data_IF_050961409763
#
_entry.id   IF_050961409763
#
_cell.length_a   1.000
_cell.length_b   1.000
_cell.length_c   1.000
_cell.angle_alpha   90.00
_cell.angle_beta   90.00
_cell.angle_gamma   90.00
#
_symmetry.space_group_name_H-M   'P 1'
#
loop_
_entity.id
_entity.type
_entity.pdbx_description
1 polymer ?
#
# COMPACT_ATOMS: atom_id res chain seq x y z
N UNK A 1 -24.86 -4.06 3.40
CA UNK A 1 -23.65 -3.98 3.77
C UNK A 1 -22.64 -3.17 4.33
N UNK A 2 -22.28 -2.50 5.38
CA UNK A 2 -22.24 -1.61 6.01
C UNK A 2 -20.92 -1.32 5.89
N UNK A 3 -20.63 0.27 5.01
CA UNK A 3 -19.20 1.05 4.93
C UNK A 3 -19.14 1.19 6.72
N UNK A 4 -18.34 0.45 7.13
CA UNK A 4 -17.21 0.86 8.10
C UNK A 4 -16.41 1.68 7.72
N UNK A 5 -15.41 2.66 7.83
CA UNK A 5 -14.70 3.48 7.68
C UNK A 5 -13.58 3.07 8.45
N UNK A 6 -13.21 1.44 7.31
CA UNK A 6 -12.12 0.37 7.64
C UNK A 6 -11.14 0.82 7.17
N UNK A 7 -10.16 0.63 7.88
CA UNK A 7 -8.62 1.61 7.87
C UNK A 7 -8.02 0.41 7.35
N UNK A 8 -7.05 1.04 6.05
CA UNK A 8 -6.75 0.25 4.96
C UNK A 8 -5.93 -1.19 5.70
N UNK A 9 -6.16 -2.46 4.71
CA UNK A 9 -5.25 -3.26 5.72
C UNK A 9 -4.25 -3.34 5.25
N UNK A 10 -3.12 -2.26 4.60
CA UNK A 10 -1.87 -1.71 5.03
C UNK A 10 -1.94 -1.18 6.69
N UNK A 11 -2.89 -0.09 7.25
CA UNK A 11 -2.68 0.38 8.10
C UNK A 11 -2.93 -0.34 9.66
N UNK A 12 -3.48 -1.83 9.43
CA UNK A 12 -3.68 -2.77 10.58
C UNK A 12 -2.78 -3.72 10.16
N UNK A 13 -2.20 -4.05 8.90
CA UNK A 13 -0.95 -4.67 8.95
C UNK A 13 0.24 -4.25 9.53
N UNK A 14 0.70 -2.65 9.26
CA UNK A 14 1.87 -1.84 10.24
C UNK A 14 1.40 -2.25 11.87
N UNK A 15 0.04 -1.54 12.35
CA UNK A 15 -0.16 -1.82 13.68
C UNK A 15 0.37 -3.39 14.18
N UNK A 16 0.07 -4.33 13.34
CA UNK A 16 0.08 -5.80 13.93
C UNK A 16 1.43 -6.08 14.29
N UNK A 17 2.45 -5.63 12.67
CA UNK A 17 3.68 -5.66 12.60
C UNK A 17 4.49 -5.18 14.01
N UNK A 18 3.84 -4.01 13.92
CA UNK A 18 4.70 -3.02 15.54
C UNK A 18 4.40 -3.84 17.12
N UNK A 19 2.85 -4.20 16.85
CA UNK A 19 3.03 -5.17 18.20
C UNK A 19 3.79 -6.10 18.20
N UNK A 20 3.52 -6.79 17.82
CA UNK A 20 4.49 -7.91 17.85
C UNK A 20 6.22 -7.77 17.59
N UNK A 21 6.75 -6.62 17.28
CA UNK A 21 8.10 -6.16 17.02
C UNK A 21 8.29 -6.08 18.68
N UNK A 22 7.40 -4.83 19.47
CA UNK A 22 7.62 -3.96 20.76
C UNK A 22 7.62 -6.03 21.74
N UNK A 23 7.56 -7.11 21.51
CA UNK A 23 7.80 -8.04 22.54
C UNK A 23 8.22 -9.11 22.38
N UNK A 24 9.10 -9.31 20.93
CA UNK A 24 9.65 -10.22 20.65
C UNK A 24 11.67 -10.56 20.66
N UNK A 25 11.62 -10.95 21.49
CA UNK A 25 13.81 -10.84 21.24
C UNK A 25 14.50 -10.81 20.48
N UNK A 26 13.50 -11.99 19.39
CA UNK A 26 14.34 -12.31 18.59
C UNK A 26 13.37 -12.44 16.83
N UNK A 27 13.21 -10.89 16.62
CA UNK A 27 11.84 -10.72 15.50
C UNK A 27 12.54 -11.01 13.94
N UNK A 28 13.40 -11.41 13.72
CA UNK A 28 14.07 -12.12 12.82
C UNK A 28 13.79 -13.66 12.73
N UNK A 29 13.62 -14.19 13.68
CA UNK A 29 13.85 -15.50 13.80
C UNK A 29 12.11 -16.36 14.07
N UNK A 30 11.36 -15.32 14.13
CA UNK A 30 9.82 -15.90 13.97
C UNK A 30 9.09 -15.43 12.79
N UNK A 31 9.20 -16.80 12.16
CA UNK A 31 8.45 -17.48 11.20
C UNK A 31 6.43 -16.60 11.11
N UNK A 32 6.50 -16.39 12.05
CA UNK A 32 4.80 -15.65 12.07
C UNK A 32 4.87 -14.06 12.10
N UNK A 33 6.15 -13.29 12.24
CA UNK A 33 6.19 -12.02 12.30
C UNK A 33 7.18 -11.92 10.92
N UNK A 34 7.41 -12.59 10.29
CA UNK A 34 8.20 -12.49 9.29
C UNK A 34 7.11 -12.87 8.43
N UNK A 35 6.13 -13.74 8.22
CA UNK A 35 4.90 -14.24 7.45
C UNK A 35 4.34 -12.66 7.24
N UNK A 36 3.96 -11.58 8.48
CA UNK A 36 3.57 -10.66 8.54
C UNK A 36 4.18 -9.56 8.11
N UNK A 37 5.12 -9.42 8.30
CA UNK A 37 6.23 -8.43 7.40
C UNK A 37 6.09 -8.77 5.59
N UNK A 38 6.34 -9.73 5.05
CA UNK A 38 5.91 -10.46 3.78
C UNK A 38 4.31 -9.95 3.30
N UNK A 39 3.54 -10.03 3.69
CA UNK A 39 1.59 -9.37 3.84
C UNK A 39 1.88 -7.95 3.41
N UNK A 40 2.23 -7.50 4.37
CA UNK A 40 2.56 -5.78 4.21
C UNK A 40 3.80 -5.81 2.93
N UNK A 41 4.68 -6.03 2.69
CA UNK A 41 5.07 -5.99 1.38
C UNK A 41 4.18 -5.83 0.72
N UNK A 42 3.36 -6.88 0.14
CA UNK A 42 2.70 -7.27 -0.72
C UNK A 42 1.30 -6.50 -0.69
N UNK A 43 0.61 -5.84 0.50
CA UNK A 43 -0.18 -4.87 0.28
C UNK A 43 0.43 -3.34 -0.42
N UNK A 44 1.71 -2.98 0.41
CA UNK A 44 2.35 -1.91 -0.54
C UNK A 44 2.47 -1.91 -1.27
N UNK A 45 3.20 -3.47 -2.49
CA UNK A 45 3.19 -3.78 -3.54
C UNK A 45 1.75 -3.41 -4.85
N UNK A 46 0.70 -4.28 -4.32
CA UNK A 46 -0.35 -4.22 -4.19
C UNK A 46 -1.03 -2.19 -4.58
N UNK A 47 -0.74 -1.11 -3.71
CA UNK A 47 -1.41 -0.03 -3.57
C UNK A 47 -0.50 0.59 -4.89
N UNK A 48 0.83 0.18 -4.77
CA UNK A 48 1.82 0.75 -6.05
C UNK A 48 1.26 0.53 -7.21
N UNK A 49 0.83 -0.72 -7.45
CA UNK A 49 0.88 -1.38 -8.96
C UNK A 49 -0.57 -0.12 -9.37
N UNK A 50 -1.58 -0.37 -8.23
CA UNK A 50 -3.00 0.18 -8.47
C UNK A 50 -2.82 1.95 -8.57
N UNK A 51 -2.02 2.43 -7.90
CA UNK A 51 -1.33 4.44 -8.52
C UNK A 51 -0.67 3.91 -9.41
N UNK A 52 0.07 3.07 -10.32
CA UNK A 52 0.76 3.36 -11.27
C UNK A 52 -0.29 3.07 -12.40
N UNK A 53 -1.11 1.59 -12.22
CA UNK A 53 -2.15 1.53 -12.95
C UNK A 53 -3.24 2.94 -13.27
N UNK A 54 -3.78 3.47 -12.06
CA UNK A 54 -3.95 5.20 -11.87
C UNK A 54 -3.57 6.01 -13.23
N UNK A 55 -2.35 5.89 -12.75
CA UNK A 55 -1.56 7.15 -13.73
C UNK A 55 -1.35 6.75 -14.78
N UNK A 56 -0.98 5.54 -15.14
CA UNK A 56 -1.50 5.15 -17.16
C UNK A 56 -2.68 5.08 -17.25
N UNK A 57 -3.59 4.53 -16.79
CA UNK A 57 -5.44 5.58 -17.38
C UNK A 57 -5.69 6.35 -17.49
N UNK A 58 -5.06 7.68 -16.39
CA UNK A 58 -5.21 9.03 -16.80
C UNK A 58 -4.04 9.32 -17.36
N UNK A 59 -3.00 8.58 -18.05
CA UNK A 59 -2.48 8.93 -19.13
C UNK A 59 -2.91 8.83 -20.85
N UNK A 60 -4.00 7.27 -20.45
CA UNK A 60 -4.23 7.28 -22.14
C UNK A 60 -5.65 8.36 -21.53
N UNK A 61 -6.25 8.82 -20.87
CA UNK A 61 -7.18 10.06 -21.37
C UNK A 61 -6.34 11.11 -22.38
N UNK A 62 -6.95 11.21 -23.86
CA UNK A 62 -5.60 12.46 -24.27
C UNK A 62 -6.37 13.90 -23.35
N UNK A 63 -4.91 14.36 -23.35
CA UNK A 63 -4.92 15.69 -22.52
C UNK A 63 -5.90 16.56 -23.53
N UNK A 64 -7.41 16.87 -23.03
CA UNK A 64 -8.01 17.46 -23.75
C UNK A 64 -7.81 18.81 -22.45
N UNK A 65 -7.02 20.02 -22.67
CA UNK A 65 -6.54 21.03 -22.12
C UNK A 65 -5.20 20.86 -21.55
N UNK A 66 -4.16 21.41 -21.88
CA UNK A 66 -2.68 21.75 -21.12
C UNK A 66 -1.76 22.05 -22.69
N UNK A 67 -2.04 22.12 -23.97
CA UNK A 67 -0.97 22.35 -24.97
C UNK A 67 0.16 23.84 -24.09
N UNK A 68 1.01 23.95 -24.19
CA UNK A 68 1.72 24.73 -23.91
C UNK A 68 2.31 26.06 -25.36
N UNK A 69 0.89 26.78 -25.07
CA UNK A 69 1.54 27.83 -25.95
C UNK A 69 2.46 28.59 -25.85
N UNK A 70 3.15 28.80 -26.98
CA UNK A 70 4.71 29.57 -27.56
C UNK A 70 4.03 31.13 -27.05
N UNK A 71 4.60 31.80 -26.64
CA UNK A 71 4.78 33.58 -26.42
C UNK A 71 5.62 33.91 -25.27
#
# INVERSE_FOLDING_TARGET
MAKKGTESDESRLKKKVATKLSGHENPEGDAALRALRKRLKREQRKRRALALRKKHAGANKPAAEGAPAAG
#
